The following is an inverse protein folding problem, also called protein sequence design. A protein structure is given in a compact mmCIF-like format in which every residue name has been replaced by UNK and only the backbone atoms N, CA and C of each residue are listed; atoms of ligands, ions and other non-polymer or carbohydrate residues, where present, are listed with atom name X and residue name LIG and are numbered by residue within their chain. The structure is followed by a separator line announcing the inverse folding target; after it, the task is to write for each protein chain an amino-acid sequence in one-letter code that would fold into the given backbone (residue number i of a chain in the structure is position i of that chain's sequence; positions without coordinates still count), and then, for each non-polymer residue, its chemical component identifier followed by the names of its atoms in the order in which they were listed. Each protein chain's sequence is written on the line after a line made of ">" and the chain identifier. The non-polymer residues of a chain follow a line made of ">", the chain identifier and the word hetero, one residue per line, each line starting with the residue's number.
data_IF_577365264532
#
_entry.id   IF_577365264532
#
_cell.length_a   1.000
_cell.length_b   1.000
_cell.length_c   1.000
_cell.angle_alpha   90.00
_cell.angle_beta   90.00
_cell.angle_gamma   90.00
#
_symmetry.space_group_name_H-M   'P 1'
#
loop_
_entity.id
_entity.type
_entity.pdbx_description
1 polymer ?
#
# COMPACT_ATOMS: atom_id res chain seq x y z
N UNK A 1 8.92 -4.39 3.07
CA UNK A 1 9.29 -5.91 4.06
C UNK A 1 8.98 -6.99 3.80
N UNK A 2 9.49 -7.71 4.64
CA UNK A 2 9.83 -9.23 4.57
C UNK A 2 8.09 -9.76 5.09
N UNK A 3 7.69 -10.34 4.52
CA UNK A 3 6.69 -11.80 3.99
C UNK A 3 5.19 -10.94 3.76
N UNK A 4 5.53 -9.47 3.37
CA UNK A 4 4.41 -8.39 2.91
C UNK A 4 3.99 -9.05 1.49
N UNK A 5 3.07 -9.16 0.95
CA UNK A 5 2.05 -9.34 -0.26
C UNK A 5 1.08 -8.14 -1.49
N UNK A 6 1.85 -7.48 -2.03
CA UNK A 6 1.55 -6.48 -2.93
C UNK A 6 0.86 -6.89 -4.50
N UNK A 7 0.88 -7.80 -4.93
CA UNK A 7 0.32 -8.57 -6.18
C UNK A 7 1.17 -9.57 -6.63
N UNK A 8 0.70 -9.81 -7.75
CA UNK A 8 1.54 -10.98 -8.78
C UNK A 8 1.35 -10.61 -10.02
N UNK A 9 1.60 -9.05 -10.49
CA UNK A 9 2.40 -8.15 -11.70
C UNK A 9 3.90 -8.32 -11.24
N UNK A 10 4.65 -8.33 -12.87
CA UNK A 10 6.22 -8.58 -12.44
C UNK A 10 6.30 -7.41 -11.65
N UNK A 11 5.94 -6.29 -11.31
CA UNK A 11 6.57 -5.08 -10.44
C UNK A 11 5.94 -5.17 -9.33
N UNK A 12 4.52 -5.61 -8.73
CA UNK A 12 3.66 -5.75 -7.57
C UNK A 12 4.37 -7.38 -6.59
N UNK A 13 5.18 -8.14 -7.58
CA UNK A 13 5.90 -9.44 -7.15
C UNK A 13 7.24 -8.55 -6.63
N UNK A 14 7.94 -7.53 -7.91
CA UNK A 14 9.34 -7.80 -6.79
C UNK A 14 9.10 -6.90 -5.97
N UNK A 15 8.25 -6.10 -5.90
CA UNK A 15 7.53 -5.22 -4.04
C UNK A 15 7.36 -6.37 -2.97
N UNK A 16 6.90 -7.34 -3.20
CA UNK A 16 6.29 -8.86 -2.28
C UNK A 16 7.48 -9.16 -1.93
N UNK A 17 7.17 -9.34 -0.45
CA UNK A 17 8.45 -9.57 0.48
C UNK A 17 8.80 -10.85 0.47
N UNK A 18 8.30 -11.59 -0.20
CA UNK A 18 8.16 -13.66 0.05
C UNK A 18 8.84 -14.14 -1.32
N UNK A 19 10.53 -14.32 -1.01
CA UNK A 19 11.56 -14.55 -2.06
C UNK A 19 10.82 -15.92 -2.61
N UNK A 20 10.42 -16.58 -1.82
CA UNK A 20 9.91 -18.00 -2.87
C UNK A 20 8.78 -18.09 -3.90
N UNK A 21 8.10 -16.85 -3.68
CA UNK A 21 7.33 -16.58 -4.92
C UNK A 21 7.92 -15.91 -5.96
N UNK A 22 9.28 -15.30 -6.17
CA UNK A 22 9.75 -14.68 -7.15
C UNK A 22 10.52 -15.83 -8.03
N UNK A 23 10.94 -17.13 -7.41
CA UNK A 23 11.53 -17.69 -8.07
C UNK A 23 11.01 -18.15 -9.41
N UNK A 24 9.86 -18.55 -9.73
CA UNK A 24 9.50 -18.85 -10.95
C UNK A 24 9.39 -18.13 -12.48
N UNK A 25 9.89 -16.90 -11.57
CA UNK A 25 9.52 -15.52 -12.49
C UNK A 25 11.08 -14.38 -12.39
N UNK A 26 11.55 -15.48 -12.38
CA UNK A 26 12.73 -15.09 -12.48
C UNK A 26 13.33 -14.33 -14.12
N UNK A 27 14.38 -13.41 -14.22
CA UNK A 27 14.53 -12.21 -13.67
C UNK A 27 13.69 -11.11 -13.04
N UNK A 28 13.40 -10.89 -11.75
CA UNK A 28 12.62 -9.91 -11.17
C UNK A 28 12.99 -8.63 -11.84
N UNK A 29 11.82 -7.66 -12.08
CA UNK A 29 12.39 -6.20 -11.99
C UNK A 29 13.02 -5.88 -10.50
N UNK A 30 14.29 -4.76 -10.66
CA UNK A 30 15.10 -4.38 -9.98
C UNK A 30 14.57 -2.65 -9.08
N UNK A 31 15.57 -2.54 -8.18
CA UNK A 31 14.66 -1.24 -7.50
C UNK A 31 13.68 -1.50 -6.29
N UNK A 32 13.72 -2.47 -6.04
CA UNK A 32 13.11 -3.09 -4.60
C UNK A 32 14.41 -3.29 -3.61
N UNK A 33 14.00 -2.89 -2.73
CA UNK A 33 14.60 -3.37 -1.67
C UNK A 33 13.83 -3.58 -0.12
N UNK A 34 14.21 -5.22 0.63
CA UNK A 34 13.00 -5.71 1.49
C UNK A 34 14.05 -5.43 3.25
N UNK A 35 13.67 -4.78 4.29
CA UNK A 35 13.78 -5.14 5.44
C UNK A 35 12.66 -5.91 6.42
N UNK A 36 13.46 -6.02 7.63
CA UNK A 36 12.62 -7.26 8.29
C UNK A 36 11.77 -6.57 8.89
N UNK A 37 10.41 -6.98 9.21
CA UNK A 37 9.30 -6.51 9.39
C UNK A 37 9.23 -5.90 10.86
N UNK A 38 8.31 -4.73 11.56
CA UNK A 38 8.27 -4.30 12.79
C UNK A 38 10.46 -3.64 13.15
N UNK A 39 11.01 -3.90 12.28
CA UNK A 39 12.29 -3.64 12.89
C UNK A 39 12.80 -2.23 11.71
N UNK A 40 12.50 -1.06 12.63
CA UNK A 40 13.07 0.50 12.19
C UNK A 40 14.45 0.40 11.71
N UNK A 41 15.29 0.01 12.66
CA UNK A 41 17.10 -0.08 12.39
C UNK A 41 17.43 -0.91 11.05
N UNK A 42 16.16 -1.72 10.65
CA UNK A 42 16.92 -2.77 9.35
C UNK A 42 16.18 -1.98 7.94
N UNK A 43 14.86 -1.17 8.42
CA UNK A 43 14.36 -0.39 7.55
C UNK A 43 15.70 1.07 7.11
N UNK A 44 16.03 1.49 8.14
CA UNK A 44 17.02 2.25 8.26
C UNK A 44 18.48 2.24 7.21
N UNK A 45 18.80 1.06 7.42
CA UNK A 45 19.69 0.01 6.91
C UNK A 45 19.56 -0.11 5.60
N UNK A 46 18.32 -0.61 5.08
CA UNK A 46 18.10 -0.81 3.60
C UNK A 46 17.79 0.66 2.76
N UNK A 47 18.19 1.72 3.80
CA UNK A 47 17.99 2.98 2.58
C UNK A 47 19.16 3.34 1.97
N UNK A 48 18.88 4.15 0.52
CA UNK A 48 20.26 4.79 -0.24
C UNK A 48 19.23 5.90 -1.22
N UNK A 49 20.35 6.81 -1.16
CA UNK A 49 20.31 7.79 -2.03
C UNK A 49 19.19 8.03 -2.51
N UNK A 50 18.87 7.17 -3.82
CA UNK A 50 18.06 6.34 -4.43
C UNK A 50 16.72 6.31 -4.35
N UNK A 51 16.64 5.68 -3.17
CA UNK A 51 14.65 5.32 -2.47
C UNK A 51 14.30 6.67 -2.44
N UNK A 52 12.83 6.52 -3.20
CA UNK A 52 11.83 7.38 -3.27
C UNK A 52 11.00 7.38 -2.23
N UNK A 53 10.48 5.74 -1.89
CA UNK A 53 9.42 5.61 -1.43
C UNK A 53 9.93 4.37 -0.44
N UNK A 54 8.94 4.37 1.02
CA UNK A 54 8.53 3.09 1.59
C UNK A 54 7.41 2.64 1.26
N UNK A 55 6.66 1.36 1.00
CA UNK A 55 5.54 0.34 0.81
C UNK A 55 5.66 -0.58 2.34
N UNK A 56 4.24 -0.42 2.51
CA UNK A 56 4.30 -1.38 3.26
C UNK A 56 2.90 -1.28 3.39
N UNK A 57 2.22 -2.85 4.19
CA UNK A 57 1.07 -2.63 4.71
C UNK A 57 1.05 -2.27 6.09
N UNK A 58 -0.31 -1.92 6.89
CA UNK A 58 0.02 -1.20 8.30
C UNK A 58 -0.66 -2.61 8.83
N UNK A 59 -0.86 -3.80 8.22
CA UNK A 59 -0.59 -5.43 9.24
C UNK A 59 -0.56 -6.20 7.90
N UNK A 60 0.42 -6.95 7.67
CA UNK A 60 0.33 -7.98 6.96
C UNK A 60 -0.34 -9.35 6.90
N UNK A 61 -1.23 -9.17 5.62
CA UNK A 61 -2.29 -10.01 5.61
C UNK A 61 -1.94 -11.41 5.15
N UNK A 62 -1.37 -11.91 3.98
CA UNK A 62 -0.86 -13.03 3.33
C UNK A 62 0.70 -12.97 3.91
N UNK A 63 1.09 -12.61 5.08
CA UNK A 63 2.43 -12.78 5.78
C UNK A 63 1.89 -13.78 7.44
N UNK A 64 0.85 -13.65 7.27
CA UNK A 64 0.18 -14.64 8.69
C UNK A 64 -0.41 -13.76 10.00
N UNK A 65 -1.53 -12.48 9.27
CA UNK A 65 -2.00 -11.22 9.98
C UNK A 65 -0.97 -10.88 10.76
N UNK A 66 0.22 -10.47 10.71
CA UNK A 66 1.41 -9.87 11.47
C UNK A 66 1.00 -8.58 11.85
N UNK A 67 0.16 -7.45 13.07
CA UNK A 67 0.38 -6.54 13.17
C UNK A 67 1.82 -5.60 12.97
N UNK A 68 1.52 -4.51 12.70
CA UNK A 68 2.97 -3.28 12.54
C UNK A 68 2.54 -2.69 14.24
N UNK A 69 3.53 -2.50 15.01
CA UNK A 69 3.85 -1.94 16.17
C UNK A 69 3.51 -0.24 15.83
N UNK A 70 2.44 0.35 16.33
CA UNK A 70 2.55 1.79 16.29
C UNK A 70 3.70 2.32 16.68
N UNK A 71 4.57 2.43 17.06
CA UNK A 71 5.95 3.13 16.93
C UNK A 71 6.91 2.55 15.54
N UNK A 72 6.50 1.75 15.23
CA UNK A 72 7.54 1.07 13.88
C UNK A 72 6.73 2.60 12.96
N UNK A 73 5.14 2.01 13.09
CA UNK A 73 4.46 2.95 12.08
C UNK A 73 4.77 4.45 11.94
N UNK A 74 5.25 4.78 13.16
CA UNK A 74 5.20 6.19 13.63
C UNK A 74 6.68 6.89 12.58
N UNK A 75 7.49 5.62 13.40
CA UNK A 75 9.21 5.78 13.27
C UNK A 75 9.29 5.53 11.52
N UNK A 76 8.57 4.72 10.76
CA UNK A 76 8.17 5.03 9.48
C UNK A 76 7.95 6.39 8.70
N UNK A 77 6.52 6.39 9.24
CA UNK A 77 6.19 8.23 8.92
C UNK A 77 7.49 9.12 9.04
N UNK A 78 7.99 9.35 10.41
CA UNK A 78 8.96 10.30 11.11
C UNK A 78 10.36 10.04 10.07
N UNK A 79 10.73 8.80 8.85
CA UNK A 79 12.23 8.66 8.31
C UNK A 79 11.45 9.36 6.84
N UNK A 80 10.60 8.70 6.43
CA UNK A 80 9.66 9.55 5.02
C UNK A 80 9.88 10.72 4.70
N UNK A 81 9.37 11.48 6.20
CA UNK A 81 9.44 13.39 6.97
C UNK A 81 11.29 13.37 6.02
N UNK A 82 12.05 12.51 7.23
CA UNK A 82 13.33 13.39 7.28
C UNK A 82 13.49 13.37 6.21
N UNK A 83 14.10 12.75 5.04
CA UNK A 83 14.49 11.89 3.95
C UNK A 83 13.43 12.24 2.62
N UNK A 84 12.33 13.26 2.73
CA UNK A 84 11.78 13.68 1.80
C UNK A 84 11.74 12.41 0.50
N UNK A 85 10.96 11.08 1.75
CA UNK A 85 10.34 10.06 0.53
C UNK A 85 8.89 9.93 0.93
N UNK A 86 8.39 9.27 -0.04
CA UNK A 86 7.23 8.86 0.00
C UNK A 86 6.80 7.59 1.12
N UNK A 87 5.49 7.92 1.80
CA UNK A 87 5.16 6.74 2.30
C UNK A 87 3.89 6.08 1.25
N UNK A 88 3.72 4.88 1.27
CA UNK A 88 3.11 4.31 0.38
C UNK A 88 2.36 2.74 1.44
N UNK A 89 1.44 3.44 1.99
CA UNK A 89 0.39 2.78 2.89
C UNK A 89 -0.67 1.44 1.85
N UNK A 90 -0.21 -0.09 1.68
CA UNK A 90 -1.15 -0.77 1.13
C UNK A 90 -2.41 -1.18 1.69
N UNK A 91 -3.87 -0.82 2.02
CA UNK A 91 -4.91 -1.23 2.61
C UNK A 91 -5.67 -1.91 1.86
N UNK A 92 -5.04 -2.45 0.54
CA UNK A 92 -5.87 -3.72 -0.18
C UNK A 92 -6.79 -4.82 0.51
N UNK A 93 -6.23 -5.01 1.70
CA UNK A 93 -6.79 -6.05 3.12
C UNK A 93 -6.86 -5.31 4.04
N UNK A 94 -6.15 -4.47 4.77
CA UNK A 94 -6.61 -3.93 6.14
C UNK A 94 -7.66 -2.33 6.09
N UNK A 95 -7.74 -1.84 4.71
CA UNK A 95 -8.73 -0.81 4.59
C UNK A 95 -10.07 -0.93 5.10
N UNK A 96 -10.47 -0.17 4.78
CA UNK A 96 -12.33 -0.25 4.42
C UNK A 96 -13.05 -0.45 5.78
N UNK A 97 -12.67 -0.65 6.63
CA UNK A 97 -12.95 -0.55 7.78
C UNK A 97 -12.95 -1.96 8.87
N UNK A 98 -12.09 -2.55 7.77
CA UNK A 98 -11.76 -3.74 8.33
C UNK A 98 -10.31 -4.00 9.98
N UNK A 99 -10.43 -2.96 9.83
CA UNK A 99 -9.50 -2.97 11.21
C UNK A 99 -9.72 -2.57 12.58
N UNK A 100 -11.39 -1.98 12.48
CA UNK A 100 -11.94 -1.38 13.29
C UNK A 100 -11.93 -0.06 13.15
N UNK A 101 -10.87 0.30 12.01
CA UNK A 101 -10.69 2.13 11.83
C UNK A 101 -11.42 2.06 10.19
N UNK A 102 -11.27 3.10 9.79
CA UNK A 102 -11.62 3.46 8.02
C UNK A 102 -10.25 2.97 7.26
N UNK A 103 -8.86 3.23 8.14
CA UNK A 103 -7.73 2.73 7.50
C UNK A 103 -7.15 2.55 8.17
N UNK A 104 -5.95 1.32 8.10
CA UNK A 104 -5.02 0.47 9.45
C UNK A 104 -4.18 1.34 9.75
N UNK A 105 -3.88 2.57 8.94
CA UNK A 105 -2.56 3.23 9.30
C UNK A 105 -3.03 4.32 10.71
N UNK A 106 -4.50 4.73 10.59
CA UNK A 106 -5.18 5.65 11.88
C UNK A 106 -4.75 5.03 13.09
N UNK A 107 -4.58 3.55 13.15
CA UNK A 107 -4.48 3.08 14.69
C UNK A 107 -2.89 3.66 15.04
N UNK A 108 -2.41 3.92 14.22
CA UNK A 108 -0.90 5.10 14.48
C UNK A 108 -0.54 6.72 14.64
N UNK A 109 -1.88 6.60 13.99
CA UNK A 109 -2.25 8.42 13.96
C UNK A 109 -1.51 8.77 12.99
N UNK A 110 -1.02 8.12 12.16
CA UNK A 110 0.10 9.03 10.82
C UNK A 110 -1.02 8.90 9.45
N UNK A 111 -0.06 10.14 8.52
CA UNK A 111 -0.96 10.10 7.45
C UNK A 111 0.22 9.76 6.42
N UNK A 112 -0.31 8.85 5.28
CA UNK A 112 0.62 8.27 4.24
C UNK A 112 0.59 9.24 3.40
N UNK A 113 1.08 8.90 2.00
CA UNK A 113 1.34 10.00 1.25
C UNK A 113 0.60 9.47 -0.13
N UNK A 114 0.55 8.08 -0.03
CA UNK A 114 -0.38 7.30 -1.08
C UNK A 114 -0.67 6.12 -0.20
N UNK A 115 -2.00 6.12 -0.88
CA UNK A 115 -3.00 4.80 -0.12
C UNK A 115 -3.31 3.95 -1.28
N UNK A 116 -2.99 2.40 -1.55
CA UNK A 116 -4.00 1.89 -2.15
C UNK A 116 -5.06 0.69 -1.79
N UNK A 117 -6.12 1.19 -2.54
CA UNK A 117 -7.72 0.30 -2.08
C UNK A 117 -8.02 -0.50 -2.74
N UNK A 118 -8.55 -1.62 -2.41
CA UNK A 118 -9.57 -2.71 -3.38
C UNK A 118 -10.02 -3.76 -2.85
N UNK A 119 -10.37 -4.84 -3.26
CA UNK A 119 -11.31 -5.84 -2.21
C UNK A 119 -12.35 -5.30 -1.58
N UNK A 120 -12.60 -5.18 -0.21
CA UNK A 120 -13.54 -4.26 0.42
C UNK A 120 -14.39 -3.11 -0.31
N UNK A 121 -13.25 -2.40 -1.45
CA UNK A 121 -13.92 -0.92 -1.84
C UNK A 121 -15.10 -1.72 -2.84
N UNK A 122 -14.84 -2.68 -3.47
CA UNK A 122 -15.80 -2.80 -4.29
C UNK A 122 -16.92 -4.34 -3.59
N UNK A 123 -16.80 -4.74 -2.80
CA UNK A 123 -17.27 -5.88 -1.66
C UNK A 123 -17.98 -7.08 -3.10
N UNK A 124 -16.95 -7.66 -3.94
CA UNK A 124 -17.34 -8.48 -4.89
C UNK A 124 -17.07 -8.08 -6.73
N UNK A 125 -17.26 -6.56 -6.59
CA UNK A 125 -17.22 -6.26 -7.74
C UNK A 125 -15.45 -5.52 -8.07
N UNK A 126 -14.84 -6.00 -8.86
CA UNK A 126 -13.57 -5.54 -9.55
C UNK A 126 -13.73 -4.01 -9.45
N UNK A 127 -12.94 -3.57 -8.55
CA UNK A 127 -12.56 -2.35 -8.28
C UNK A 127 -11.22 -1.76 -7.72
N UNK A 128 -10.31 -1.09 -7.96
CA UNK A 128 -8.80 -0.59 -6.69
C UNK A 128 -8.82 0.42 -7.50
N UNK A 129 -8.55 1.54 -6.19
CA UNK A 129 -8.45 2.96 -6.38
C UNK A 129 -6.78 3.28 -5.77
N UNK A 130 -6.27 4.07 -6.03
CA UNK A 130 -4.79 4.88 -5.36
C UNK A 130 -5.45 6.44 -5.05
N UNK A 131 -5.09 6.88 -3.75
CA UNK A 131 -5.38 8.39 -3.62
C UNK A 131 -4.03 8.67 -2.98
N UNK A 132 -4.21 9.96 -3.03
CA UNK A 132 -1.91 10.54 -2.69
C UNK A 132 -3.16 12.16 -2.61
N UNK A 133 -1.78 12.85 -1.74
CA UNK A 133 -1.65 13.98 -1.37
C UNK A 133 -1.78 14.64 -2.97
N UNK A 134 -2.67 15.83 -2.66
CA UNK A 134 -2.04 16.94 -4.19
C UNK A 134 -1.18 16.80 -4.93
N UNK A 135 -0.27 17.36 -4.21
CA UNK A 135 1.34 17.36 -5.25
C UNK A 135 2.21 16.54 -5.18
N UNK A 136 1.69 14.48 -5.03
CA UNK A 136 2.16 14.04 -4.94
C UNK A 136 1.59 13.22 -6.11
N UNK A 137 -0.14 12.97 -6.56
CA UNK A 137 -0.59 13.30 -7.45
C UNK A 137 -0.21 13.82 -8.75
N UNK A 138 0.10 15.42 -8.32
CA UNK A 138 0.55 16.12 -9.58
C UNK A 138 1.93 15.80 -10.61
N UNK A 139 2.30 14.52 -10.11
CA UNK A 139 3.81 14.35 -10.50
C UNK A 139 3.07 13.29 -11.98
N UNK A 140 1.72 12.94 -12.29
CA UNK A 140 1.31 12.38 -13.18
C UNK A 140 0.37 13.63 -14.33
N UNK A 141 0.90 13.77 -15.53
CA UNK A 141 0.21 14.40 -16.72
C UNK A 141 -0.66 13.56 -17.46
N UNK A 142 -1.51 14.35 -18.16
CA UNK A 142 -2.63 13.39 -19.07
C UNK A 142 -1.70 12.19 -19.84
N UNK A 143 -1.80 10.84 -20.51
CA UNK A 143 -0.89 10.18 -20.77
C UNK A 143 0.13 9.32 -19.74
N UNK A 144 0.26 9.57 -18.64
CA UNK A 144 1.36 8.63 -18.10
C UNK A 144 0.88 7.61 -17.48
N UNK A 145 -0.59 7.66 -16.93
CA UNK A 145 -1.10 6.22 -16.54
C UNK A 145 -2.74 6.10 -17.59
N UNK A 146 -3.40 4.63 -16.91
CA UNK A 146 -4.39 4.68 -18.16
C UNK A 146 -4.52 2.98 -18.02
N UNK A 147 -6.00 2.53 -17.83
CA UNK A 147 -6.95 1.65 -17.85
C UNK A 147 -8.15 1.63 -18.40
N UNK A 148 -8.55 0.80 -19.51
CA UNK A 148 -9.83 0.55 -19.52
C UNK A 148 -10.91 0.85 -18.74
N UNK A 149 -10.81 0.03 -17.94
CA UNK A 149 -11.76 -0.29 -16.84
C UNK A 149 -12.31 0.24 -15.78
N UNK A 150 -11.10 1.10 -15.47
CA UNK A 150 -10.53 1.62 -14.03
C UNK A 150 -11.88 2.94 -14.42
N UNK A 151 -12.78 3.29 -12.89
CA UNK A 151 -13.54 4.34 -12.89
C UNK A 151 -14.80 3.69 -14.06
N UNK A 152 -15.17 2.78 -14.49
CA UNK A 152 -16.33 2.63 -15.09
C UNK A 152 -17.00 2.67 -13.97
N UNK A 153 -18.50 3.12 -14.67
CA UNK A 153 -19.61 3.78 -14.22
C UNK A 153 -20.51 2.40 -13.14
N UNK A 154 -20.47 1.23 -13.56
CA UNK A 154 -21.10 -0.18 -13.22
C UNK A 154 -19.52 0.00 -11.74
N UNK A 155 -18.63 -0.15 -11.84
CA UNK A 155 -18.05 -0.55 -10.56
C UNK A 155 -18.11 0.64 -9.99
N UNK A 156 -17.70 1.98 -10.51
CA UNK A 156 -17.61 3.18 -9.49
C UNK A 156 -19.45 3.15 -8.65
N UNK A 157 -20.23 2.89 -9.38
CA UNK A 157 -21.64 3.11 -8.68
C UNK A 157 -21.76 1.80 -7.66
N UNK A 158 -21.24 0.77 -7.83
CA UNK A 158 -21.30 -0.52 -6.87
C UNK A 158 -20.55 0.02 -5.48
N UNK A 159 -19.18 0.83 -6.11
CA UNK A 159 -18.35 0.70 -4.72
C UNK A 159 -19.16 2.12 -3.98
N UNK A 160 -19.44 3.06 -4.54
CA UNK A 160 -20.28 4.08 -3.87
C UNK A 160 -21.40 3.51 -3.01
N UNK A 161 -22.06 2.77 -3.16
CA UNK A 161 -23.23 2.13 -2.91
C UNK A 161 -22.53 1.49 -1.43
N UNK A 162 -21.54 0.78 -1.65
CA UNK A 162 -20.74 -0.11 -0.47
C UNK A 162 -20.35 1.00 0.47
N UNK A 163 -19.45 2.24 -0.19
CA UNK A 163 -19.34 2.95 0.78
C UNK A 163 -20.13 4.15 1.84
N UNK A 164 -21.36 4.17 1.55
CA UNK A 164 -22.65 4.73 1.41
C UNK A 164 -23.08 4.14 2.72
N UNK A 165 -23.52 2.74 2.62
CA UNK A 165 -23.56 1.38 3.70
C UNK A 165 -22.50 1.63 4.61
N UNK A 166 -21.35 1.63 4.81
CA UNK A 166 -20.53 1.86 5.57
C UNK A 166 -20.63 2.91 6.57
N UNK A 167 -20.68 4.01 6.10
CA UNK A 167 -20.65 4.74 6.62
C UNK A 167 -22.30 5.34 7.45
N UNK A 168 -22.88 4.47 7.12
CA UNK A 168 -24.69 4.44 8.05
C UNK A 168 -24.50 3.43 8.94
N UNK A 169 -23.33 2.71 9.22
CA UNK A 169 -22.84 1.99 10.33
C UNK A 169 -22.79 2.43 11.37
#
# INVERSE_FOLDING_TARGET
>A
AFRSFHGRTMATLAATGQPEKHEPFQPIPEGFRHAAWNDLAAVEAALAPEVGAILLEPLQGEGGVNPADMTFLQGVRRLCDERGMLLIIDEVQTGLGRTGEWFGFQHAGIAPDVVTMAKGLGNGVPIGAVWATADVAAAFGPGDHGSTFAGQPLAAAGAREVLRIMEEM
#
